data_IF_146439985472
#
_entry.id   IF_146439985472
#
_cell.length_a   1.000
_cell.length_b   1.000
_cell.length_c   1.000
_cell.angle_alpha   90.00
_cell.angle_beta   90.00
_cell.angle_gamma   90.00
#
_symmetry.space_group_name_H-M   'P 1'
#
loop_
_entity.id
_entity.type
_entity.pdbx_description
1 polymer ?
#
# COMPACT_ATOMS: atom_id res chain seq x y z
N UNK A 1 0.26 -10.30 2.09
CA UNK A 1 -0.90 -11.09 1.32
C UNK A 1 -1.53 -11.43 2.27
N UNK A 2 -3.11 -11.13 2.19
CA UNK A 2 -4.69 -12.08 3.17
C UNK A 2 -4.64 -12.18 2.27
N UNK A 3 -4.97 -13.20 1.38
CA UNK A 3 -5.85 -14.22 0.90
C UNK A 3 -6.41 -14.58 2.13
N UNK A 4 -7.35 -14.41 2.79
CA UNK A 4 -8.05 -15.31 3.48
C UNK A 4 -8.02 -14.26 5.21
N UNK A 5 -7.97 -12.89 5.46
CA UNK A 5 -8.00 -12.36 6.60
C UNK A 5 -7.14 -10.62 6.54
N UNK A 6 -7.91 -9.31 7.11
CA UNK A 6 -7.41 -8.62 8.00
C UNK A 6 -6.73 -8.75 9.21
N UNK A 7 -5.64 -8.14 9.26
CA UNK A 7 -5.26 -8.09 10.55
C UNK A 7 -6.12 -7.92 11.62
N UNK A 8 -6.78 -7.16 11.69
CA UNK A 8 -7.84 -6.35 12.48
C UNK A 8 -8.93 -7.87 13.38
N UNK A 9 -9.12 -8.64 12.20
CA UNK A 9 -10.15 -9.61 12.50
C UNK A 9 -9.78 -11.03 13.64
N UNK A 10 -9.75 -11.09 14.75
CA UNK A 10 -9.43 -12.21 15.06
C UNK A 10 -9.84 -13.79 15.08
N UNK A 11 -10.69 -13.78 13.91
CA UNK A 11 -11.40 -14.78 13.57
C UNK A 11 -11.21 -15.12 11.42
N UNK A 12 -9.97 -15.58 11.37
CA UNK A 12 -9.11 -16.32 10.21
C UNK A 12 -10.15 -17.10 9.37
N UNK A 13 -11.57 -17.78 9.94
CA UNK A 13 -12.39 -18.22 9.11
C UNK A 13 -13.52 -18.04 8.30
N UNK A 14 -13.66 -16.76 7.81
CA UNK A 14 -14.95 -16.63 6.82
C UNK A 14 -14.77 -16.15 5.44
N UNK A 15 -13.55 -15.78 5.27
CA UNK A 15 -13.75 -15.52 4.11
C UNK A 15 -13.61 -16.44 2.78
N UNK A 16 -14.06 -16.59 2.11
CA UNK A 16 -14.15 -17.45 0.54
C UNK A 16 -13.42 -17.87 -0.02
N UNK A 17 -12.35 -18.05 -0.83
CA UNK A 17 -11.39 -18.54 -2.03
C UNK A 17 -11.96 -17.92 -3.06
N UNK A 18 -13.04 -17.91 -3.31
CA UNK A 18 -13.94 -17.22 -4.37
C UNK A 18 -14.01 -15.79 -4.23
N UNK A 19 -13.73 -14.90 -2.96
CA UNK A 19 -13.73 -13.70 -2.32
C UNK A 19 -12.36 -13.13 -3.38
N UNK A 20 -12.36 -11.30 -3.05
CA UNK A 20 -10.93 -11.04 -3.41
C UNK A 20 -9.74 -11.17 -2.11
N UNK A 21 -8.75 -10.98 -2.96
CA UNK A 21 -7.90 -11.16 -1.56
C UNK A 21 -7.50 -9.32 -1.32
N UNK A 22 -7.57 -8.86 0.20
CA UNK A 22 -6.69 -8.37 0.25
C UNK A 22 -5.25 -8.10 0.55
N UNK A 23 -4.54 -7.03 -0.10
CA UNK A 23 -2.97 -6.76 0.04
C UNK A 23 -2.72 -5.59 0.72
N UNK A 24 -1.52 -6.12 1.47
CA UNK A 24 -0.97 -5.28 2.42
C UNK A 24 -0.25 -4.36 1.97
N UNK A 25 0.10 -2.89 1.75
CA UNK A 25 -0.09 -1.33 1.39
C UNK A 25 1.66 -0.97 2.29
N UNK A 26 1.75 -1.63 3.51
CA UNK A 26 2.86 -1.58 4.28
C UNK A 26 4.50 -1.52 3.32
N UNK A 27 5.00 -0.63 3.65
CA UNK A 27 6.76 -1.03 3.46
C UNK A 27 6.91 -2.70 3.44
N UNK A 28 7.36 -3.20 2.50
CA UNK A 28 7.38 -4.71 2.87
C UNK A 28 8.65 -4.82 4.29
N UNK A 29 8.19 -5.58 5.08
CA UNK A 29 9.09 -5.88 6.55
C UNK A 29 10.27 -7.17 5.91
N UNK A 30 10.57 -7.41 4.42
CA UNK A 30 11.70 -8.04 4.65
C UNK A 30 12.90 -7.65 4.69
N UNK A 31 13.50 -6.95 5.47
CA UNK A 31 14.73 -6.53 5.81
C UNK A 31 15.45 -6.89 6.63
N UNK A 32 17.11 -6.45 6.57
CA UNK A 32 17.72 -6.98 7.44
C UNK A 32 18.92 -5.71 7.96
N UNK A 33 19.78 -5.65 8.17
CA UNK A 33 21.03 -4.45 8.48
C UNK A 33 21.83 -4.80 7.18
N UNK A 34 21.88 -5.97 6.76
CA UNK A 34 22.39 -5.80 4.86
C UNK A 34 21.87 -5.77 3.99
N UNK A 35 20.14 -5.50 3.86
CA UNK A 35 19.26 -5.34 3.04
C UNK A 35 18.13 -5.02 3.26
N UNK A 36 17.44 -3.84 2.64
CA UNK A 36 16.02 -3.59 2.59
C UNK A 36 15.12 -3.67 1.85
N UNK A 37 13.84 -4.46 1.76
CA UNK A 37 13.09 -4.02 0.57
C UNK A 37 12.25 -2.89 0.31
N UNK A 38 12.45 -2.60 -0.46
CA UNK A 38 12.05 -0.78 -0.73
C UNK A 38 10.50 -1.03 -1.15
N UNK A 39 10.00 -1.97 -1.85
CA UNK A 39 8.79 -2.44 -2.10
C UNK A 39 7.04 -2.43 -1.20
N UNK A 40 6.51 -2.88 -1.20
CA UNK A 40 5.70 -2.70 -0.72
C UNK A 40 4.89 -3.95 -0.40
N UNK A 41 4.21 -4.15 0.55
CA UNK A 41 4.39 -5.68 1.11
C UNK A 41 3.50 -6.78 0.24
N UNK A 42 2.94 -6.34 -0.33
CA UNK A 42 2.14 -6.97 -1.80
C UNK A 42 3.11 -7.17 -2.76
N UNK A 43 3.85 -6.46 -3.34
CA UNK A 43 4.68 -6.64 -4.63
C UNK A 43 5.48 -7.51 -4.32
N UNK A 44 6.16 -8.85 -5.14
CA UNK A 44 6.85 -9.12 -5.63
C UNK A 44 8.53 -8.53 -4.95
N UNK A 45 8.94 -9.57 -3.75
CA UNK A 45 10.38 -8.61 -3.37
C UNK A 45 11.40 -8.72 -4.31
N UNK A 46 12.02 -7.53 -4.13
CA UNK A 46 13.13 -7.62 -5.46
C UNK A 46 14.84 -7.90 -4.33
N UNK A 47 14.49 -8.01 -3.52
CA UNK A 47 15.77 -8.07 -2.54
C UNK A 47 16.54 -9.71 -2.21
N UNK A 48 17.59 -9.74 -2.89
CA UNK A 48 18.25 -11.13 -2.86
C UNK A 48 17.92 -12.05 -1.61
N UNK A 49 17.93 -13.09 -1.36
CA UNK A 49 17.99 -13.59 0.21
C UNK A 49 19.18 -13.37 0.79
N UNK A 50 19.10 -12.96 2.34
CA UNK A 50 20.43 -12.54 3.13
C UNK A 50 21.08 -14.13 3.12
N UNK A 51 22.23 -14.03 3.31
CA UNK A 51 23.59 -15.21 2.96
C UNK A 51 23.98 -15.35 4.41
N UNK A 52 24.16 -14.36 5.14
CA UNK A 52 24.43 -13.86 6.69
C UNK A 52 24.21 -15.12 8.02
N UNK A 53 24.77 -15.47 8.82
CA UNK A 53 24.31 -16.10 10.03
C UNK A 53 23.44 -15.15 10.59
N UNK A 54 22.66 -15.23 11.06
CA UNK A 54 21.91 -14.93 12.62
C UNK A 54 22.74 -14.48 14.13
N UNK A 55 22.97 -13.00 14.21
CA UNK A 55 23.86 -12.77 15.63
C UNK A 55 23.23 -12.70 16.76
N UNK A 56 21.69 -13.31 16.46
CA UNK A 56 20.84 -12.81 17.52
C UNK A 56 21.05 -14.50 18.54
N UNK A 57 20.31 -14.24 19.67
CA UNK A 57 20.23 -14.93 20.91
C UNK A 57 19.07 -15.49 20.93
N UNK A 58 18.78 -16.89 20.73
CA UNK A 58 17.69 -17.85 21.68
C UNK A 58 17.12 -17.20 22.84
N UNK A 59 15.81 -17.68 23.05
CA UNK A 59 15.12 -17.36 24.83
C UNK A 59 16.05 -18.30 25.15
N UNK A 60 16.43 -19.60 25.14
CA UNK A 60 17.32 -19.85 25.77
C UNK A 60 19.07 -19.29 26.24
N UNK A 61 19.04 -18.25 25.80
CA UNK A 61 20.60 -17.78 25.94
C UNK A 61 22.15 -18.16 24.37
N UNK A 62 21.49 -19.41 23.65
CA UNK A 62 22.63 -19.94 22.91
C UNK A 62 22.38 -19.31 21.97
N UNK A 63 23.25 -19.23 20.83
CA UNK A 63 23.06 -18.79 19.55
C UNK A 63 22.71 -19.09 18.47
N UNK A 64 21.79 -18.33 17.77
CA UNK A 64 20.87 -18.91 16.60
C UNK A 64 21.16 -19.11 15.62
N UNK A 65 20.85 -20.49 15.14
CA UNK A 65 21.26 -21.25 14.03
C UNK A 65 20.74 -20.90 12.88
N UNK A 66 20.08 -19.83 12.68
CA UNK A 66 19.22 -19.60 11.71
C UNK A 66 20.21 -18.13 11.31
N UNK A 67 19.22 -17.70 9.38
CA UNK A 67 19.55 -16.77 8.85
C UNK A 67 19.38 -15.29 9.76
N UNK A 68 20.35 -14.24 9.00
CA UNK A 68 19.56 -12.36 9.52
C UNK A 68 18.56 -12.57 8.44
N UNK A 69 17.49 -11.51 9.52
CA UNK A 69 16.37 -11.46 7.96
C UNK A 69 15.12 -12.24 8.47
N UNK A 70 15.09 -13.46 8.95
CA UNK A 70 14.55 -14.52 8.93
C UNK A 70 13.80 -14.61 9.91
N UNK A 71 12.55 -15.06 10.45
CA UNK A 71 12.48 -15.77 11.52
C UNK A 71 13.53 -16.65 12.31
N UNK A 72 13.82 -16.26 13.99
CA UNK A 72 14.44 -16.94 14.20
C UNK A 72 14.30 -18.21 14.45
N UNK A 73 14.34 -19.55 14.13
CA UNK A 73 13.83 -21.02 14.89
C UNK A 73 14.16 -21.08 15.56
N UNK A 74 12.75 -21.64 16.87
CA UNK A 74 13.18 -21.99 17.92
C UNK A 74 14.22 -23.17 18.25
N UNK A 75 14.64 -23.61 16.94
CA UNK A 75 15.78 -24.96 17.64
C UNK A 75 16.90 -24.94 17.79
N UNK A 76 17.32 -25.16 19.15
CA UNK A 76 18.69 -24.58 19.38
C UNK A 76 19.80 -25.90 19.45
N UNK A 77 20.44 -25.98 18.93
CA UNK A 77 21.62 -27.15 18.81
C UNK A 77 22.11 -28.08 20.36
N UNK A 78 22.03 -27.28 21.32
CA UNK A 78 22.25 -27.34 23.09
C UNK A 78 21.36 -28.18 23.47
N UNK A 79 20.33 -27.00 23.52
CA UNK A 79 19.06 -27.45 24.18
C UNK A 79 18.40 -29.06 23.66
N UNK A 80 18.13 -28.76 22.00
CA UNK A 80 17.64 -29.63 21.45
C UNK A 80 18.07 -30.94 20.77
N UNK A 81 19.63 -31.37 21.67
CA UNK A 81 20.44 -32.18 20.61
C UNK A 81 20.13 -33.66 20.02
N UNK A 82 19.14 -34.02 20.41
CA UNK A 82 18.68 -35.23 19.94
C UNK A 82 18.11 -34.62 18.65
N UNK A 83 17.04 -33.70 17.82
CA UNK A 83 16.16 -33.06 17.33
C UNK A 83 16.95 -32.50 16.35
N UNK A 84 18.19 -31.79 16.59
CA UNK A 84 19.71 -31.91 15.96
C UNK A 84 20.12 -32.55 15.27
N UNK A 85 21.06 -33.65 16.11
CA UNK A 85 21.53 -34.66 15.28
C UNK A 85 20.32 -35.16 14.11
N UNK A 86 19.24 -35.54 14.65
CA UNK A 86 18.37 -35.52 13.45
C UNK A 86 18.46 -34.70 12.40
N UNK A 87 18.45 -33.92 12.03
CA UNK A 87 18.11 -32.73 11.40
C UNK A 87 19.64 -32.57 10.47
N UNK A 88 20.72 -32.50 10.87
CA UNK A 88 22.12 -32.78 10.12
C UNK A 88 22.74 -34.43 10.23
N UNK A 89 21.54 -35.45 10.44
CA UNK A 89 21.94 -37.17 10.17
C UNK A 89 22.90 -37.04 8.65
N UNK A 90 22.66 -36.72 7.63
CA UNK A 90 22.71 -36.53 6.60
C UNK A 90 23.66 -35.12 5.56
N UNK A 91 24.45 -34.30 6.96
CA UNK A 91 24.54 -33.05 6.29
C UNK A 91 25.65 -32.61 7.46
N UNK A 92 26.99 -32.03 6.95
CA UNK A 92 28.17 -30.90 8.05
C UNK A 92 27.25 -30.20 8.84
N UNK A 93 27.48 -30.13 10.25
CA UNK A 93 27.21 -29.41 11.57
C UNK A 93 27.25 -27.90 11.32
N UNK A 94 28.01 -27.40 10.21
CA UNK A 94 28.06 -26.07 9.75
C UNK A 94 26.83 -24.94 8.91
N UNK A 95 25.83 -26.00 8.05
CA UNK A 95 24.70 -25.35 7.76
C UNK A 95 23.48 -24.14 8.65
N UNK A 96 22.92 -23.88 8.04
CA UNK A 96 22.27 -22.66 8.89
C UNK A 96 20.86 -23.39 8.21
N UNK A 97 19.99 -23.27 9.59
CA UNK A 97 18.60 -23.87 9.05
C UNK A 97 17.47 -22.71 9.00
N UNK A 98 16.08 -23.01 8.54
CA UNK A 98 15.13 -22.39 8.57
C UNK A 98 13.80 -23.06 9.16
N UNK A 99 13.09 -22.39 9.90
CA UNK A 99 11.54 -22.94 10.32
C UNK A 99 10.72 -22.25 9.54
N UNK A 100 9.84 -22.95 8.71
CA UNK A 100 8.42 -22.56 8.33
C UNK A 100 7.79 -21.99 9.25
N UNK A 101 6.79 -20.86 8.89
CA UNK A 101 6.10 -20.31 9.91
C UNK A 101 4.41 -21.45 9.48
N UNK A 102 4.23 -21.67 8.79
CA UNK A 102 3.13 -22.36 8.06
C UNK A 102 2.64 -23.45 8.58
N UNK A 103 3.60 -24.48 8.33
CA UNK A 103 3.77 -26.41 9.09
C UNK A 103 5.11 -26.22 9.96
N UNK A 104 5.57 -25.14 10.82
CA UNK A 104 6.77 -25.50 11.85
C UNK A 104 7.80 -26.17 11.60
N UNK A 105 8.09 -26.87 10.22
CA UNK A 105 9.28 -27.57 9.93
C UNK A 105 10.36 -26.95 9.86
N UNK A 106 11.55 -27.36 10.53
CA UNK A 106 13.04 -27.44 10.40
C UNK A 106 13.59 -28.11 9.15
N UNK A 107 14.47 -27.11 8.93
CA UNK A 107 14.74 -27.80 7.35
C UNK A 107 16.32 -26.61 7.07
N UNK A 108 17.40 -27.82 6.34
CA UNK A 108 18.55 -26.87 6.48
C UNK A 108 18.44 -26.19 5.33
N UNK A 109 19.00 -24.97 5.13
CA UNK A 109 18.96 -23.91 3.85
C UNK A 109 19.22 -24.14 2.41
N UNK A 110 20.27 -25.32 2.38
CA UNK A 110 20.72 -26.04 1.08
C UNK A 110 20.30 -26.36 0.85
N UNK A 111 19.14 -27.74 1.23
CA UNK A 111 17.94 -28.76 0.97
C UNK A 111 16.67 -28.16 0.94
N UNK A 112 16.23 -27.02 1.46
CA UNK A 112 15.26 -26.25 0.50
C UNK A 112 15.49 -25.39 -0.81
N UNK A 113 16.71 -24.33 -0.85
CA UNK A 113 16.92 -23.81 -1.65
C UNK A 113 16.86 -25.12 -2.95
N UNK A 114 17.56 -26.12 -2.68
CA UNK A 114 17.44 -27.22 -3.77
C UNK A 114 16.03 -28.09 -4.23
N UNK A 115 15.21 -28.20 -3.34
CA UNK A 115 14.07 -28.02 -3.57
C UNK A 115 13.05 -27.33 -3.84
N UNK A 116 13.07 -26.29 -3.26
CA UNK A 116 12.56 -24.68 -3.76
C UNK A 116 12.95 -24.43 -5.54
N UNK A 117 14.23 -24.43 -6.09
CA UNK A 117 14.58 -24.18 -7.28
C UNK A 117 14.32 -25.91 -8.14
N UNK A 118 13.98 -26.71 -7.50
CA UNK A 118 12.84 -27.65 -8.40
C UNK A 118 11.79 -27.44 -8.82
N UNK A 119 10.77 -27.35 -7.82
CA UNK A 119 9.59 -27.12 -7.85
C UNK A 119 9.04 -25.67 -8.82
N UNK A 120 9.63 -24.75 -8.38
CA UNK A 120 10.15 -23.24 -9.35
C UNK A 120 10.13 -24.07 -11.19
N UNK A 121 10.92 -25.00 -11.37
CA UNK A 121 11.18 -25.13 -12.92
C UNK A 121 10.08 -26.27 -13.40
N UNK A 122 9.66 -27.01 -12.31
CA UNK A 122 8.20 -27.68 -12.56
C UNK A 122 6.78 -26.96 -12.58
N UNK A 123 7.26 -25.81 -12.31
CA UNK A 123 6.08 -24.91 -12.18
C UNK A 123 5.09 -24.97 -11.13
N UNK A 124 4.97 -26.00 -10.35
CA UNK A 124 4.58 -26.25 -9.53
C UNK A 124 4.55 -25.28 -8.22
N UNK A 125 3.00 -25.29 -7.19
CA UNK A 125 2.98 -24.02 -6.35
C UNK A 125 3.76 -24.64 -5.13
N UNK A 126 4.41 -23.73 -4.55
CA UNK A 126 6.28 -24.49 -3.26
C UNK A 126 5.58 -25.14 -2.32
N UNK A 127 5.90 -25.78 -2.04
CA UNK A 127 5.70 -27.18 -1.02
C UNK A 127 6.83 -26.85 0.17
N UNK A 128 6.48 -27.30 1.41
CA UNK A 128 7.26 -27.63 2.46
C UNK A 128 8.23 -28.82 1.80
N UNK A 129 9.32 -29.24 1.58
CA UNK A 129 10.27 -30.51 1.27
C UNK A 129 10.10 -31.76 2.41
N UNK A 130 9.57 -31.33 3.91
CA UNK A 130 9.59 -31.97 5.05
C UNK A 130 7.74 -32.72 5.16
N UNK A 131 6.97 -31.70 4.78
CA UNK A 131 5.69 -31.98 4.94
C UNK A 131 4.36 -32.23 4.08
N UNK A 132 5.16 -31.64 3.07
CA UNK A 132 4.31 -31.17 1.64
C UNK A 132 3.30 -30.33 1.93
N UNK A 133 3.14 -29.38 2.75
CA UNK A 133 2.36 -28.44 3.22
C UNK A 133 2.29 -26.98 1.98
N UNK A 134 1.49 -26.42 1.57
CA UNK A 134 1.49 -25.15 1.21
C UNK A 134 2.31 -24.31 1.52
N UNK A 135 3.05 -23.84 0.68
CA UNK A 135 3.78 -22.48 1.66
C UNK A 135 3.06 -21.43 1.03
N UNK A 136 2.67 -20.35 2.36
CA UNK A 136 2.25 -19.22 1.89
C UNK A 136 3.54 -18.09 1.80
N UNK A 137 2.55 -16.57 1.42
CA UNK A 137 3.68 -15.86 1.66
C UNK A 137 4.31 -15.32 2.77
N UNK A 138 3.57 -15.78 4.01
CA UNK A 138 3.92 -15.69 5.38
C UNK A 138 5.00 -16.62 5.69
N UNK A 139 5.67 -18.07 5.19
CA UNK A 139 6.18 -19.00 5.20
C UNK A 139 7.50 -18.73 5.69
N UNK A 140 7.81 -17.53 5.04
CA UNK A 140 9.20 -17.36 4.72
C UNK A 140 9.86 -16.15 4.31
N UNK A 141 10.63 -15.24 4.42
CA UNK A 141 11.00 -14.42 3.52
C UNK A 141 12.00 -14.51 2.84
N UNK A 142 12.79 -15.19 3.01
CA UNK A 142 13.76 -16.26 1.45
C UNK A 142 13.04 -15.94 0.20
N UNK A 143 11.82 -16.74 0.30
CA UNK A 143 11.22 -17.34 -0.72
C UNK A 143 9.80 -15.81 -0.64
N UNK A 144 9.70 -15.04 -0.56
CA UNK A 144 8.45 -14.06 -0.54
C UNK A 144 8.72 -13.56 -1.94
N UNK A 145 9.60 -13.53 -2.96
CA UNK A 145 9.53 -12.75 -4.34
C UNK A 145 8.38 -14.26 -4.69
N UNK A 146 8.96 -15.32 -4.61
CA UNK A 146 8.39 -16.77 -5.26
C UNK A 146 7.29 -16.99 -4.72
N UNK A 147 6.78 -16.99 -3.77
CA UNK A 147 5.34 -17.02 -3.01
C UNK A 147 4.37 -16.17 -3.06
N UNK A 148 5.23 -14.79 -3.41
CA UNK A 148 4.26 -13.35 -3.85
C UNK A 148 3.67 -13.70 -4.96
N UNK A 149 4.71 -13.70 -6.25
CA UNK A 149 4.27 -13.85 -7.52
C UNK A 149 3.13 -14.99 -7.53
N UNK A 150 3.54 -16.80 -7.03
CA UNK A 150 2.47 -17.36 -6.82
C UNK A 150 0.76 -16.86 -6.57
N UNK A 151 1.11 -16.10 -5.37
CA UNK A 151 -0.22 -15.47 -5.15
C UNK A 151 -0.92 -14.35 -5.87
N UNK A 152 -0.36 -13.36 -6.35
CA UNK A 152 -0.69 -12.73 -7.79
C UNK A 152 -1.13 -13.48 -8.92
N UNK A 153 -0.52 -14.71 -9.19
CA UNK A 153 -1.08 -15.75 -10.21
C UNK A 153 -2.05 -16.48 -9.94
N UNK A 154 -2.41 -16.97 -8.77
CA UNK A 154 -3.82 -17.59 -8.31
C UNK A 154 -5.07 -16.27 -8.34
N UNK A 155 -4.33 -15.39 -7.82
CA UNK A 155 -5.59 -13.81 -8.25
C UNK A 155 -6.00 -13.58 -9.78
N UNK A 156 -4.68 -13.25 -10.45
CA UNK A 156 -5.00 -13.55 -11.89
C UNK A 156 -5.99 -14.76 -12.86
N UNK A 157 -5.52 -15.67 -11.90
CA UNK A 157 -6.71 -17.16 -12.83
C UNK A 157 -8.23 -16.93 -12.40
N UNK A 158 -8.39 -16.39 -10.96
CA UNK A 158 -9.69 -15.78 -11.09
C UNK A 158 -10.19 -14.75 -11.82
N UNK A 159 -9.83 -13.87 -12.33
CA UNK A 159 -9.88 -13.34 -13.61
C UNK A 159 -10.10 -13.61 -14.46
N UNK A 160 -9.77 -14.64 -14.65
CA UNK A 160 -9.65 -15.05 -16.36
C UNK A 160 -10.64 -16.54 -16.51
N UNK A 161 -10.51 -17.15 -15.27
CA UNK A 161 -11.75 -18.17 -15.23
C UNK A 161 -12.87 -18.20 -14.79
N UNK A 162 -13.56 -16.74 -14.16
CA UNK A 162 -15.26 -16.85 -13.79
C UNK A 162 -16.05 -16.44 -15.21
N UNK A 163 -16.85 -17.35 -15.07
CA UNK A 163 -18.50 -17.61 -15.96
C UNK A 163 -18.88 -16.02 -16.32
N UNK A 164 -19.31 -15.66 -17.78
CA UNK A 164 -19.67 -14.79 -18.11
C UNK A 164 -21.55 -14.86 -17.92
N UNK A 165 -22.23 -13.71 -17.19
CA UNK A 165 -23.36 -13.26 -17.11
C UNK A 165 -22.86 -11.63 -18.30
N UNK A 166 -23.25 -12.66 -19.61
CA UNK A 166 -22.74 -11.29 -20.59
C UNK A 166 -23.76 -10.24 -20.47
N UNK A 167 -24.91 -10.32 -20.40
CA UNK A 167 -25.72 -8.96 -20.26
C UNK A 167 -25.60 -8.02 -18.85
N UNK A 168 -25.50 -8.46 -17.83
CA UNK A 168 -25.15 -7.51 -17.22
C UNK A 168 -23.50 -6.71 -16.91
N UNK A 169 -22.34 -7.93 -17.02
CA UNK A 169 -21.14 -7.48 -17.46
C UNK A 169 -21.10 -6.74 -18.25
N UNK A 170 -21.66 -6.58 -19.68
CA UNK A 170 -21.36 -5.60 -20.63
C UNK A 170 -21.78 -4.20 -20.28
N UNK A 171 -23.26 -4.05 -19.44
CA UNK A 171 -23.62 -2.20 -19.07
C UNK A 171 -22.58 -2.26 -18.50
N UNK A 172 -22.32 -2.56 -17.20
CA UNK A 172 -21.08 -2.60 -16.42
C UNK A 172 -19.91 -2.03 -16.53
N UNK A 173 -19.19 -2.71 -17.81
CA UNK A 173 -18.20 -2.52 -18.71
C UNK A 173 -18.44 -1.24 -19.19
N UNK A 174 -19.19 -0.73 -19.84
CA UNK A 174 -19.91 0.01 -20.57
C UNK A 174 -19.82 1.59 -20.18
N UNK A 175 -20.44 1.55 -18.61
CA UNK A 175 -20.78 2.54 -17.83
C UNK A 175 -19.20 2.63 -17.39
N UNK A 176 -18.13 1.96 -16.47
CA UNK A 176 -16.68 2.37 -16.35
C UNK A 176 -16.27 3.10 -17.76
N UNK A 177 -16.39 2.60 -18.74
CA UNK A 177 -15.54 2.92 -20.13
C UNK A 177 -15.82 4.45 -19.92
N UNK A 178 -17.34 4.63 -20.07
CA UNK A 178 -18.35 6.10 -20.52
C UNK A 178 -17.57 6.92 -19.22
N UNK A 179 -17.59 6.88 -17.79
CA UNK A 179 -16.90 7.19 -16.85
C UNK A 179 -15.23 7.71 -16.90
N UNK A 180 -14.85 6.60 -16.94
CA UNK A 180 -13.26 7.00 -17.58
C UNK A 180 -13.38 8.10 -18.60
N UNK A 181 -14.13 8.08 -19.95
CA UNK A 181 -14.22 9.02 -21.01
C UNK A 181 -14.47 10.59 -20.35
N UNK A 182 -15.52 10.63 -19.20
CA UNK A 182 -15.67 11.41 -18.48
C UNK A 182 -14.52 12.02 -18.01
N UNK A 183 -13.59 10.89 -16.80
CA UNK A 183 -12.28 12.08 -16.30
C UNK A 183 -11.51 12.42 -17.19
N UNK A 184 -11.17 11.53 -18.34
CA UNK A 184 -10.02 11.83 -19.23
C UNK A 184 -10.06 13.22 -19.69
N UNK A 185 -11.64 14.06 -20.33
CA UNK A 185 -11.73 14.75 -20.53
C UNK A 185 -11.80 16.56 -19.72
N UNK A 186 -12.05 15.72 -18.82
CA UNK A 186 -11.38 16.60 -17.11
C UNK A 186 -10.69 16.82 -16.59
N UNK A 187 -10.24 15.81 -17.12
CA UNK A 187 -8.48 16.20 -16.27
C UNK A 187 -7.61 16.95 -17.66
N UNK A 188 -8.26 16.60 -19.20
CA UNK A 188 -7.44 17.46 -20.39
C UNK A 188 -8.10 18.93 -19.87
N UNK A 189 -9.08 19.04 -19.66
CA UNK A 189 -9.72 20.41 -19.77
C UNK A 189 -8.72 21.54 -18.78
N UNK A 190 -8.87 20.37 -17.06
CA UNK A 190 -8.04 21.37 -16.19
C UNK A 190 -6.71 21.27 -16.78
N UNK A 191 -5.67 20.57 -17.85
CA UNK A 191 -4.67 20.71 -18.06
C UNK A 191 -4.27 21.68 -19.13
N UNK A 192 -5.01 21.96 -20.04
CA UNK A 192 -5.52 23.75 -20.94
C UNK A 192 -4.93 24.32 -19.99
N UNK A 193 -5.72 24.88 -18.79
CA UNK A 193 -5.68 25.89 -17.55
C UNK A 193 -4.71 26.20 -16.67
N UNK A 194 -4.05 24.82 -16.93
CA UNK A 194 -2.94 25.12 -15.87
C UNK A 194 -1.43 25.53 -16.06
N UNK A 195 -0.42 26.05 -15.42
CA UNK A 195 0.90 26.14 -16.10
C UNK A 195 1.81 25.51 -16.47
N UNK A 196 2.63 25.26 -17.46
CA UNK A 196 3.55 24.43 -18.13
C UNK A 196 4.25 23.78 -16.80
N UNK A 197 4.91 24.73 -15.65
CA UNK A 197 5.72 24.14 -14.45
C UNK A 197 4.73 23.42 -13.84
N UNK A 198 3.58 23.30 -13.84
CA UNK A 198 2.64 22.41 -12.66
C UNK A 198 1.86 21.09 -13.88
N UNK A 199 1.99 21.31 -14.89
CA UNK A 199 1.94 20.55 -16.18
C UNK A 199 1.90 19.21 -15.80
N UNK A 200 3.09 18.76 -15.09
CA UNK A 200 3.73 17.27 -15.35
C UNK A 200 2.96 15.99 -15.01
N UNK A 201 2.39 16.44 -13.63
CA UNK A 201 1.14 15.51 -13.26
C UNK A 201 -0.05 15.43 -13.58
N UNK A 202 -0.40 16.34 -14.14
CA UNK A 202 -2.21 16.29 -14.41
C UNK A 202 -1.91 14.96 -15.82
N UNK A 203 -0.53 15.28 -16.59
CA UNK A 203 -0.52 14.22 -18.10
C UNK A 203 0.02 13.12 -17.56
N UNK A 204 0.49 12.78 -16.43
CA UNK A 204 0.66 11.17 -16.10
C UNK A 204 -0.44 10.84 -15.60
N UNK A 205 -1.37 10.89 -14.96
CA UNK A 205 -2.49 10.56 -14.69
C UNK A 205 -3.58 10.80 -15.42
N UNK A 206 -3.51 11.68 -16.86
CA UNK A 206 -4.72 11.46 -17.85
C UNK A 206 -4.43 10.09 -18.78
N UNK A 207 -3.02 10.15 -19.23
CA UNK A 207 -2.62 9.30 -19.38
C UNK A 207 -2.50 7.72 -19.02
N UNK A 208 -2.31 7.66 -17.58
CA UNK A 208 -2.89 6.17 -17.33
C UNK A 208 -4.14 6.10 -16.70
N UNK A 209 -5.50 7.17 -17.09
CA UNK A 209 -6.51 6.77 -16.76
C UNK A 209 -7.20 6.70 -18.23
N UNK A 210 -6.09 7.25 -19.57
CA UNK A 210 -6.76 6.76 -20.95
C UNK A 210 -6.36 5.53 -21.47
N UNK A 211 -4.79 5.42 -20.86
CA UNK A 211 -4.87 4.04 -21.29
C UNK A 211 -5.37 2.67 -20.12
N UNK A 212 -5.92 3.01 -19.00
CA UNK A 212 -7.04 2.31 -18.44
C UNK A 212 -8.03 2.14 -19.36
N UNK A 213 -8.67 3.06 -19.93
CA UNK A 213 -9.57 3.04 -20.75
C UNK A 213 -9.82 2.23 -22.28
N UNK A 214 -8.81 2.46 -22.41
CA UNK A 214 -8.71 1.96 -23.61
C UNK A 214 -8.34 0.04 -23.47
N UNK A 215 -7.56 -0.19 -22.20
CA UNK A 215 -7.28 -1.21 -21.93
C UNK A 215 -8.65 -2.05 -21.15
N UNK A 216 -9.33 -1.39 -20.59
CA UNK A 216 -10.92 -1.80 -20.56
C UNK A 216 -11.63 -2.10 -21.46
N UNK A 217 -11.81 -1.34 -22.49
CA UNK A 217 -12.39 -1.45 -23.88
C UNK A 217 -12.08 -2.88 -24.31
N UNK A 218 -10.89 -3.06 -25.00
CA UNK A 218 -10.05 -4.50 -24.80
C UNK A 218 -10.09 -5.72 -24.28
N UNK A 219 -10.38 -5.64 -22.92
CA UNK A 219 -10.55 -6.85 -21.86
C UNK A 219 -11.36 -7.75 -21.84
N UNK A 220 -10.97 -8.64 -21.33
CA UNK A 220 -12.93 -9.84 -21.08
C UNK A 220 -12.99 -9.54 -19.62
N UNK A 221 -14.36 -9.03 -19.44
CA UNK A 221 -14.68 -8.91 -18.40
C UNK A 221 -16.30 -9.59 -17.84
N UNK A 222 -15.96 -9.72 -16.40
CA UNK A 222 -16.92 -10.85 -16.15
C UNK A 222 -17.10 -9.87 -14.68
N UNK A 223 -18.11 -11.12 -13.85
CA UNK A 223 -18.80 -10.56 -12.53
C UNK A 223 -17.48 -10.18 -11.26
N UNK A 224 -16.42 -10.80 -11.29
CA UNK A 224 -14.97 -10.50 -10.37
C UNK A 224 -14.35 -9.33 -10.31
N UNK A 225 -14.31 -9.19 -12.04
CA UNK A 225 -13.66 -7.96 -12.78
C UNK A 225 -14.76 -6.56 -12.26
N UNK A 226 -15.77 -6.61 -12.37
CA UNK A 226 -17.38 -5.83 -12.35
C UNK A 226 -16.86 -5.69 -10.76
N UNK A 227 -16.60 -6.54 -10.05
CA UNK A 227 -17.29 -6.44 -8.49
C UNK A 227 -16.03 -5.25 -8.08
N UNK A 228 -14.57 -5.96 -8.56
CA UNK A 228 -13.69 -5.28 -8.27
C UNK A 228 -13.65 -3.33 -8.81
N UNK A 229 -13.96 -3.58 -10.04
CA UNK A 229 -14.09 -2.26 -10.51
C UNK A 229 -15.20 -1.31 -9.58
N UNK A 230 -15.89 -1.76 -9.09
CA UNK A 230 -16.88 -0.95 -8.71
C UNK A 230 -16.31 -0.73 -7.15
N UNK A 231 -15.25 -1.51 -6.77
CA UNK A 231 -14.89 -1.13 -5.49
C UNK A 231 -13.70 0.43 -5.55
N UNK A 232 -13.10 -0.05 -6.47
CA UNK A 232 -11.93 0.70 -7.21
C UNK A 232 -12.39 2.62 -7.99
N UNK A 233 -13.50 2.47 -8.45
CA UNK A 233 -13.93 3.37 -8.61
C UNK A 233 -14.11 4.94 -7.72
N UNK A 234 -14.78 4.66 -6.76
CA UNK A 234 -14.62 5.94 -5.40
C UNK A 234 -13.09 6.43 -5.52
N UNK A 235 -12.20 5.71 -5.26
CA UNK A 235 -10.46 6.07 -5.03
C UNK A 235 -10.23 6.38 -6.13
N UNK A 236 -10.37 6.10 -7.48
CA UNK A 236 -10.26 6.62 -8.46
C UNK A 236 -10.48 8.33 -8.72
N UNK A 237 -12.19 8.02 -8.30
CA UNK A 237 -12.27 9.43 -8.89
C UNK A 237 -12.20 10.31 -7.75
N UNK A 238 -11.51 9.96 -6.22
CA UNK A 238 -11.18 10.88 -5.41
C UNK A 238 -9.58 11.22 -6.04
N UNK A 239 -8.95 10.15 -6.48
CA UNK A 239 -7.88 10.43 -7.28
C UNK A 239 -7.53 11.31 -8.22
N UNK A 240 -8.79 11.55 -9.24
CA UNK A 240 -9.15 12.63 -10.80
C UNK A 240 -9.01 14.21 -9.89
N UNK A 241 -10.40 13.85 -8.69
CA UNK A 241 -10.89 15.09 -8.33
C UNK A 241 -9.92 15.85 -7.34
N UNK A 242 -8.95 15.29 -6.83
CA UNK A 242 -8.09 15.97 -5.91
C UNK A 242 -6.63 16.31 -7.18
N UNK A 243 -6.53 15.65 -7.69
CA UNK A 243 -5.66 16.22 -8.70
C UNK A 243 -5.52 17.32 -9.36
N UNK A 244 -7.02 17.45 -10.01
CA UNK A 244 -8.01 18.95 -10.24
C UNK A 244 -7.07 19.83 -9.44
N UNK A 245 -8.02 19.74 -8.32
CA UNK A 245 -7.74 20.75 -7.09
C UNK A 245 -6.32 21.18 -6.84
N UNK A 246 -5.14 19.87 -7.01
CA UNK A 246 -3.37 20.60 -6.70
C UNK A 246 -3.71 21.32 -8.07
N UNK A 247 -3.68 20.73 -9.15
CA UNK A 247 -3.69 21.70 -10.23
C UNK A 247 -4.13 22.97 -10.07
N UNK A 248 -4.83 23.35 -9.65
CA UNK A 248 -5.53 25.32 -9.88
C UNK A 248 -5.04 25.54 -8.40
N UNK A 249 -4.92 24.79 -7.45
CA UNK A 249 -4.25 25.83 -6.07
C UNK A 249 -3.41 26.18 -6.22
N UNK A 250 -3.15 27.24 -5.74
CA UNK A 250 -2.12 28.00 -5.48
C UNK A 250 -1.45 27.67 -4.31
N UNK A 251 -0.08 27.51 -4.44
CA UNK A 251 0.71 26.72 -2.81
C UNK A 251 1.48 28.12 -2.60
N UNK A 252 2.17 28.20 -1.16
CA UNK A 252 3.12 28.81 -0.80
C UNK A 252 4.36 28.11 -0.70
N UNK A 253 5.41 29.16 -1.44
CA UNK A 253 6.81 28.56 -1.69
C UNK A 253 7.54 28.30 -0.46
N UNK A 254 7.10 28.87 0.44
CA UNK A 254 8.17 28.71 1.82
C UNK A 254 7.41 29.75 3.35
N UNK A 255 6.51 29.09 4.31
CA UNK A 255 6.23 30.07 5.14
C UNK A 255 7.21 31.55 5.45
N UNK A 256 7.00 32.52 5.91
CA UNK A 256 7.64 33.74 5.92
C UNK A 256 8.47 33.01 7.43
N UNK A 257 9.63 34.04 7.82
CA UNK A 257 10.29 33.85 9.33
C UNK A 257 9.65 33.94 10.17
N UNK A 258 8.78 35.05 10.39
CA UNK A 258 8.05 35.25 11.59
C UNK A 258 6.91 34.06 12.02
N UNK A 259 7.01 33.41 10.95
CA UNK A 259 5.86 31.53 11.82
C UNK A 259 6.86 30.60 11.50
N UNK A 260 7.38 30.39 12.77
CA UNK A 260 8.24 29.47 12.81
C UNK A 260 7.85 27.97 13.23
N UNK A 261 6.37 28.03 13.24
CA UNK A 261 5.81 26.91 13.98
C UNK A 261 5.20 26.13 12.22
N UNK A 262 4.65 27.20 11.67
CA UNK A 262 4.03 26.99 10.21
C UNK A 262 5.36 26.32 9.54
N UNK A 263 6.73 26.72 9.23
CA UNK A 263 7.61 27.30 8.76
C UNK A 263 8.27 25.73 9.61
N UNK A 264 8.07 25.24 10.74
CA UNK A 264 8.57 24.22 10.91
C UNK A 264 7.86 22.44 10.38
N UNK A 265 6.20 22.92 10.02
CA UNK A 265 5.02 21.90 10.03
C UNK A 265 5.83 21.88 8.49
N UNK A 266 5.74 22.95 7.64
CA UNK A 266 6.29 22.41 5.67
C UNK A 266 7.26 21.99 5.59
N UNK A 267 8.74 22.36 6.22
CA UNK A 267 9.69 21.44 6.28
C UNK A 267 9.53 20.29 6.93
N UNK A 268 9.19 19.78 7.35
CA UNK A 268 8.73 18.40 7.76
C UNK A 268 8.46 17.40 7.11
N UNK A 269 7.20 18.11 5.93
CA UNK A 269 6.01 17.01 5.39
C UNK A 269 6.62 17.64 3.75
N UNK A 270 7.19 18.26 3.71
CA UNK A 270 7.84 19.38 1.85
C UNK A 270 9.33 18.96 1.58
N UNK A 271 9.93 18.95 2.93
CA UNK A 271 11.79 19.13 2.77
C UNK A 271 12.02 19.93 2.34
N UNK A 272 13.33 20.02 1.32
CA UNK A 272 14.56 21.33 1.53
C UNK A 272 14.20 21.82 -0.35
N UNK A 273 13.30 20.77 -1.18
CA UNK A 273 12.60 21.36 -2.41
C UNK A 273 12.02 22.38 -2.18
N UNK A 274 11.29 22.68 -0.87
CA UNK A 274 10.17 24.36 -0.82
C UNK A 274 8.88 23.96 -1.46
N UNK A 275 8.64 22.64 -2.75
CA UNK A 275 7.62 22.57 -3.72
C UNK A 275 7.03 21.74 -3.31
N UNK A 276 5.82 21.86 -3.09
CA UNK A 276 4.49 21.10 -2.06
C UNK A 276 4.48 20.60 -3.88
N UNK A 277 4.45 20.75 -5.23
CA UNK A 277 4.20 20.18 -6.03
C UNK A 277 5.02 19.27 -6.45
N UNK A 278 6.35 19.39 -6.21
CA UNK A 278 7.52 18.12 -6.62
C UNK A 278 7.24 16.81 -5.41
N UNK A 279 6.98 17.36 -4.21
CA UNK A 279 6.56 16.26 -2.98
C UNK A 279 5.48 15.15 -3.21
N UNK A 280 4.08 16.36 -3.95
CA UNK A 280 2.73 15.51 -4.16
C UNK A 280 3.35 14.31 -5.36
N UNK A 281 3.47 15.21 -6.54
CA UNK A 281 4.13 14.31 -8.03
C UNK A 281 4.97 13.09 -7.27
N UNK A 282 5.89 13.00 -6.56
CA UNK A 282 6.82 11.70 -6.64
C UNK A 282 5.73 10.51 -5.97
N UNK A 283 4.66 10.80 -5.38
CA UNK A 283 3.74 10.01 -4.67
C UNK A 283 2.71 9.47 -5.67
N UNK A 284 1.94 10.57 -6.83
CA UNK A 284 1.39 10.12 -7.73
C UNK A 284 2.05 9.44 -8.82
N UNK A 285 3.33 9.77 -9.64
CA UNK A 285 4.14 8.99 -10.35
C UNK A 285 4.12 7.49 -10.18
N UNK A 286 4.10 7.31 -8.39
CA UNK A 286 4.32 5.59 -8.03
C UNK A 286 3.18 5.07 -8.05
N UNK A 287 2.06 5.73 -7.57
CA UNK A 287 0.58 5.16 -8.08
C UNK A 287 0.33 4.93 -9.41
N UNK A 288 0.73 5.79 -10.55
CA UNK A 288 0.41 5.94 -11.69
C UNK A 288 0.92 4.78 -12.24
N UNK A 289 2.07 4.69 -12.22
CA UNK A 289 2.69 3.65 -12.44
C UNK A 289 2.44 2.28 -12.30
N UNK A 290 1.89 1.95 -10.63
CA UNK A 290 1.07 1.07 -10.37
C UNK A 290 0.12 0.51 -11.27
N UNK A 291 -1.07 1.74 -11.56
CA UNK A 291 -2.03 1.67 -12.06
C UNK A 291 -2.18 1.07 -13.72
N UNK A 292 -0.64 1.37 -14.53
CA UNK A 292 -0.43 1.00 -15.92
C UNK A 292 -0.40 -0.37 -15.80
N UNK A 293 0.27 -0.47 -14.43
CA UNK A 293 1.31 -2.10 -14.91
C UNK A 293 0.17 -3.20 -14.51
N UNK A 294 -0.85 -2.96 -13.75
CA UNK A 294 -1.50 -4.01 -12.55
C UNK A 294 -2.97 -4.05 -12.63
N UNK A 295 -3.71 -2.66 -13.06
CA UNK A 295 -4.74 -2.58 -13.24
C UNK A 295 -5.74 -3.48 -14.15
N UNK A 296 -5.23 -4.09 -15.26
CA UNK A 296 -5.92 -4.82 -15.96
C UNK A 296 -5.61 -5.88 -15.96
N UNK A 297 -4.63 -6.69 -15.41
CA UNK A 297 -4.56 -7.95 -14.53
C UNK A 297 -5.14 -8.10 -13.35
N UNK A 298 -5.18 -7.47 -12.14
CA UNK A 298 -5.55 -8.09 -10.95
C UNK A 298 -5.68 -6.71 -10.72
N UNK A 299 -7.11 -5.80 -11.00
CA UNK A 299 -7.87 -4.68 -10.36
C UNK A 299 -7.69 -4.90 -8.46
N UNK A 300 -7.88 -5.76 -8.15
CA UNK A 300 -8.00 -5.99 -6.98
C UNK A 300 -6.55 -5.88 -6.15
N UNK A 301 -5.53 -6.06 -6.43
CA UNK A 301 -4.50 -5.74 -5.74
C UNK A 301 -4.27 -4.13 -5.53
N UNK A 302 -5.08 -3.33 -6.35
CA UNK A 302 -4.59 -2.05 -6.89
C UNK A 302 -5.79 -0.97 -5.60
N UNK A 303 -7.15 -1.93 -5.16
CA UNK A 303 -7.83 -0.71 -4.14
C UNK A 303 -7.16 -0.71 -3.02
N UNK A 304 -6.33 -1.38 -2.18
CA UNK A 304 -5.80 -0.92 -1.10
C UNK A 304 -4.52 0.16 -1.63
N UNK A 305 -3.95 -0.06 -2.07
CA UNK A 305 -2.86 1.12 -3.04
C UNK A 305 -3.01 2.69 -3.31
N UNK A 306 -4.34 2.66 -4.09
CA UNK A 306 -5.02 3.38 -4.67
C UNK A 306 -5.61 4.00 -3.49
N UNK A 307 -6.63 3.83 -2.65
CA UNK A 307 -6.84 4.22 -1.17
C UNK A 307 -5.66 4.58 -0.55
N UNK A 308 -5.00 4.17 -0.30
CA UNK A 308 -4.29 4.36 0.75
C UNK A 308 -3.16 5.61 -0.16
N UNK A 309 -3.07 5.89 -1.08
CA UNK A 309 -2.00 6.80 -1.85
C UNK A 309 -2.84 7.91 -1.84
N UNK A 310 -4.51 8.07 -2.53
CA UNK A 310 -5.20 9.02 -2.71
C UNK A 310 -5.14 9.73 -1.55
N UNK A 311 -5.10 9.02 0.50
CA UNK A 311 -5.25 9.36 0.98
C UNK A 311 -3.77 10.03 1.58
N UNK A 312 -2.74 9.85 1.30
CA UNK A 312 -1.32 10.25 1.22
C UNK A 312 -1.42 11.50 0.43
N UNK A 313 -1.82 12.09 -0.63
CA UNK A 313 -1.83 12.49 -1.32
C UNK A 313 -2.98 13.96 -0.74
N UNK A 314 -4.13 13.36 -0.36
CA UNK A 314 -4.79 14.49 0.16
C UNK A 314 -4.55 14.89 1.42
N UNK A 315 -3.73 14.64 2.82
CA UNK A 315 -3.48 14.57 3.89
C UNK A 315 -2.18 15.89 3.16
N UNK A 316 -1.18 15.56 2.82
CA UNK A 316 -0.11 16.65 1.91
C UNK A 316 -0.83 18.16 1.22
N UNK A 317 -2.06 17.50 0.75
CA UNK A 317 -2.75 18.84 0.14
C UNK A 317 -3.75 19.66 1.17
N UNK A 318 -4.18 18.92 2.47
CA UNK A 318 -4.81 19.74 3.15
C UNK A 318 -3.20 20.52 4.13
N UNK A 319 -2.46 19.89 4.62
CA UNK A 319 -1.30 20.82 4.85
C UNK A 319 -0.84 21.68 4.24
N UNK A 320 -0.71 21.69 3.29
CA UNK A 320 -0.52 22.69 2.13
C UNK A 320 -1.13 24.08 2.17
N UNK A 321 -2.56 23.35 2.06
CA UNK A 321 -3.75 24.65 2.62
C UNK A 321 -3.77 25.24 3.70
N UNK A 322 -3.60 24.61 4.49
CA UNK A 322 -3.64 24.93 5.92
C UNK A 322 -2.50 26.04 6.14
N UNK A 323 -1.30 25.60 5.52
CA UNK A 323 -0.11 26.49 5.80
C UNK A 323 -0.13 27.47 5.02
N UNK A 324 -0.53 27.50 3.39
CA UNK A 324 -1.31 28.85 3.06
C UNK A 324 -2.25 30.10 3.36
N UNK A 325 -3.22 29.62 3.69
CA UNK A 325 -4.02 29.77 4.32
C UNK A 325 -3.82 30.74 5.81
N UNK A 326 -3.09 30.05 6.82
CA UNK A 326 -2.58 30.41 8.16
C UNK A 326 -1.62 31.91 7.51
N UNK A 327 -0.61 31.40 6.67
CA UNK A 327 0.35 32.50 6.02
C UNK A 327 -0.52 33.54 5.82
N UNK A 328 -1.23 34.19 5.68
CA UNK A 328 -2.18 35.39 4.77
C UNK A 328 -2.55 35.77 6.10
N UNK A 329 -2.39 35.41 7.55
CA UNK A 329 -3.21 36.09 8.59
C UNK A 329 -2.16 36.67 9.13
N UNK A 330 -0.86 36.66 8.88
CA UNK A 330 0.35 37.04 9.86
C UNK A 330 0.24 36.49 11.36
N UNK A 331 -0.36 35.51 11.79
CA UNK A 331 -0.39 34.66 12.94
C UNK A 331 -0.18 33.90 12.91
N UNK A 332 0.72 33.11 13.86
CA UNK A 332 1.48 31.69 13.93
C UNK A 332 0.34 30.68 14.71
N UNK A 333 0.66 29.57 14.08
CA UNK A 333 -0.02 28.44 15.13
C UNK A 333 0.88 28.57 16.44
N UNK A 334 0.27 28.56 18.19
CA UNK A 334 1.14 27.85 19.17
C UNK A 334 1.70 27.23 18.67
N UNK A 335 3.08 26.76 19.47
CA UNK A 335 3.56 25.52 20.11
C UNK A 335 3.00 24.42 20.15
N UNK A 336 1.86 24.52 20.94
CA UNK A 336 1.09 22.75 21.44
C UNK A 336 -0.01 22.81 20.05
N UNK A 337 -0.65 23.58 19.52
CA UNK A 337 -1.26 23.41 18.12
C UNK A 337 -0.47 22.53 16.98
N UNK A 338 1.04 22.95 16.87
CA UNK A 338 1.56 23.07 15.70
C UNK A 338 2.45 21.33 16.27
N UNK A 339 2.11 20.83 17.69
CA UNK A 339 2.87 19.60 18.35
C UNK A 339 1.81 18.67 17.90
N UNK A 340 0.42 18.64 18.53
CA UNK A 340 -0.80 17.94 18.09
C UNK A 340 -0.89 17.92 16.76
N UNK A 341 -0.82 18.86 15.87
CA UNK A 341 -1.49 18.76 14.46
C UNK A 341 -0.03 17.55 13.99
N UNK A 342 0.98 17.99 14.28
CA UNK A 342 2.37 16.94 13.50
C UNK A 342 2.34 15.35 14.11
N UNK A 343 1.55 15.06 15.45
CA UNK A 343 1.44 14.04 15.73
C UNK A 343 0.51 13.26 14.73
N UNK A 344 -0.65 14.02 14.57
CA UNK A 344 -1.97 13.16 13.60
C UNK A 344 -1.71 13.44 12.03
N UNK A 345 -1.04 13.89 11.88
CA UNK A 345 -0.10 14.07 10.04
C UNK A 345 0.67 12.71 10.09
N UNK A 346 1.35 12.54 11.29
CA UNK A 346 2.51 11.46 10.89
C UNK A 346 1.70 10.28 11.01
N UNK A 347 0.54 10.13 12.19
CA UNK A 347 -0.48 8.91 12.31
C UNK A 347 -1.23 8.82 10.32
N UNK A 348 -1.38 9.78 10.16
CA UNK A 348 -1.81 9.76 8.60
C UNK A 348 -0.89 9.25 7.67
N UNK A 349 0.06 9.78 7.64
CA UNK A 349 1.13 9.83 6.66
C UNK A 349 2.22 8.16 6.71
N UNK A 350 1.78 7.51 7.69
CA UNK A 350 2.28 6.55 8.55
C UNK A 350 1.76 5.49 7.62
N UNK A 351 2.27 4.42 6.72
CA UNK A 351 1.68 3.15 6.26
C UNK A 351 0.62 2.18 7.48
N UNK A 352 -0.53 2.42 7.00
CA UNK A 352 -1.18 1.49 8.63
C UNK A 352 -2.00 0.56 7.28
N UNK A 353 -3.05 -0.32 7.68
CA UNK A 353 -4.08 -1.13 7.15
C UNK A 353 -4.56 -0.12 6.71
N UNK A 354 -5.43 0.18 5.49
CA UNK A 354 -6.56 1.00 4.62
C UNK A 354 -7.57 1.31 6.05
N UNK A 355 -8.23 0.71 6.61
CA UNK A 355 -9.03 0.92 7.83
C UNK A 355 -8.78 1.88 8.62
N UNK A 356 -7.29 0.92 9.18
CA UNK A 356 -6.59 2.41 10.31
C UNK A 356 -6.39 3.68 9.76
N UNK A 357 -5.94 3.64 8.39
CA UNK A 357 -5.31 5.16 7.48
C UNK A 357 -6.29 5.97 7.77
N UNK A 358 -7.56 5.28 7.13
CA UNK A 358 -8.73 5.94 7.31
C UNK A 358 -9.66 6.62 8.21
N UNK A 359 -9.06 5.86 9.58
CA UNK A 359 -9.53 6.48 11.20
C UNK A 359 -8.40 7.20 10.87
N UNK A 360 -6.85 7.47 10.60
CA UNK A 360 -5.85 8.52 11.11
C UNK A 360 -6.19 9.57 10.32
N UNK A 361 -6.76 9.44 9.03
CA UNK A 361 -7.12 10.62 8.47
C UNK A 361 -8.25 11.62 8.83
N UNK A 362 -9.12 10.56 9.01
CA UNK A 362 -10.66 11.40 9.69
C UNK A 362 -9.96 11.78 10.99
N UNK A 363 -9.75 11.84 11.77
CA UNK A 363 -8.52 12.66 13.36
C UNK A 363 -8.16 13.56 12.67
N UNK A 364 -7.40 13.39 11.38
CA UNK A 364 -6.47 14.63 11.17
C UNK A 364 -7.82 15.85 11.25
N UNK A 365 -8.70 15.51 9.98
CA UNK A 365 -9.88 16.77 9.05
C UNK A 365 -10.91 16.97 10.64
N UNK A 366 -10.86 16.29 11.47
CA UNK A 366 -11.37 16.84 13.06
C UNK A 366 -9.95 17.72 13.35
N UNK A 367 -9.39 17.69 13.69
CA UNK A 367 -7.99 18.31 14.09
C UNK A 367 -7.92 19.33 13.19
N UNK A 368 -8.06 19.67 11.95
CA UNK A 368 -7.94 21.04 11.02
C UNK A 368 -9.19 21.52 11.37
N UNK A 369 -10.53 20.91 11.48
CA UNK A 369 -11.46 21.26 11.84
C UNK A 369 -11.37 22.81 13.03
N UNK A 370 -10.97 22.12 13.59
CA UNK A 370 -10.69 23.00 15.17
C UNK A 370 -9.48 23.73 14.81
N UNK A 371 -8.72 23.98 14.53
CA UNK A 371 -7.95 25.09 13.62
C UNK A 371 -8.61 25.99 12.94
N UNK A 372 -9.35 25.66 12.23
CA UNK A 372 -10.30 26.26 11.03
C UNK A 372 -10.49 27.28 11.61
N UNK A 373 -11.77 26.66 12.78
CA UNK A 373 -12.08 27.45 13.72
C UNK A 373 -12.12 28.57 14.23
N UNK A 374 -10.91 28.06 15.12
CA UNK A 374 -9.87 28.94 16.05
C UNK A 374 -9.16 29.86 14.94
N UNK A 375 -9.09 29.84 13.29
CA UNK A 375 -9.02 31.43 12.54
C UNK A 375 -9.98 31.51 11.73
N UNK A 376 -11.19 31.15 11.78
CA UNK A 376 -12.39 31.54 11.11
C UNK A 376 -12.01 31.30 9.20
N UNK A 377 -11.35 29.83 9.09
CA UNK A 377 -11.34 29.15 8.21
C UNK A 377 -12.19 28.04 7.44
N UNK A 378 -13.12 27.63 8.39
CA UNK A 378 -14.20 26.69 8.09
C UNK A 378 -14.76 26.35 6.85
N UNK A 379 -14.69 27.15 5.69
CA UNK A 379 -15.14 27.10 4.44
C UNK A 379 -14.14 26.79 3.28
N UNK A 380 -12.39 26.48 4.29
CA UNK A 380 -11.39 26.01 3.68
C UNK A 380 -11.68 24.71 3.40
N UNK A 381 -12.22 23.95 4.60
CA UNK A 381 -12.30 21.91 4.96
C UNK A 381 -12.84 21.55 3.51
N UNK A 382 -12.04 20.43 3.21
CA UNK A 382 -13.01 19.82 2.00
C UNK A 382 -13.13 18.65 2.55
N UNK A 383 -14.25 18.07 2.37
CA UNK A 383 -14.49 16.78 2.99
C UNK A 383 -15.17 15.64 1.91
N UNK A 384 -14.94 16.22 0.73
CA UNK A 384 -15.57 15.83 0.10
C UNK A 384 -14.77 14.19 -1.11
N UNK A 385 -14.23 13.52 0.09
CA UNK A 385 -13.20 12.07 -0.52
C UNK A 385 -13.93 11.34 -0.19
N UNK A 386 -14.66 10.22 -1.07
CA UNK A 386 -15.42 8.84 -0.75
C UNK A 386 -14.24 8.19 -0.09
N UNK A 387 -13.35 8.26 -0.24
CA UNK A 387 -12.45 7.53 0.12
C UNK A 387 -11.78 7.52 1.69
N UNK A 388 -12.12 9.07 2.65
CA UNK A 388 -12.08 9.21 3.82
C UNK A 388 -13.70 9.28 4.19
N UNK A 389 -14.70 9.38 3.29
CA UNK A 389 -16.09 9.02 4.54
C UNK A 389 -16.23 7.46 4.39
N UNK A 390 -16.50 7.29 5.94
CA UNK A 390 -17.01 5.86 5.80
C UNK A 390 -18.64 5.85 5.85
N UNK A 391 -19.05 5.41 4.66
CA UNK A 391 -21.04 5.10 5.01
C UNK A 391 -21.32 4.24 5.82
N UNK A 392 -20.40 3.81 6.95
CA UNK A 392 -21.12 3.44 8.06
C UNK A 392 -20.92 4.40 8.94
N UNK A 393 -20.44 5.31 8.72
CA UNK A 393 -20.38 6.17 9.79
C UNK A 393 -20.82 7.97 9.23
N UNK A 394 -21.82 7.70 8.03
CA UNK A 394 -22.39 9.30 7.95
C UNK A 394 -23.38 9.18 8.71
N UNK A 395 -23.17 10.30 9.63
CA UNK A 395 -23.63 11.15 10.25
C UNK A 395 -25.33 11.50 9.88
N UNK A 396 -26.37 10.86 9.86
CA UNK A 396 -27.62 10.97 9.06
C UNK A 396 -27.79 12.74 9.23
N UNK A 397 -27.18 13.64 9.85
CA UNK A 397 -27.28 15.27 10.16
C UNK A 397 -26.33 16.09 8.63
N UNK A 398 -26.43 15.55 8.05
CA UNK A 398 -25.54 16.69 6.65
C UNK A 398 -26.17 16.24 5.53
N UNK A 399 -27.65 16.57 5.57
CA UNK A 399 -29.07 16.66 4.43
C UNK A 399 -29.63 17.16 5.19
N UNK A 400 -29.94 18.62 5.06
CA UNK A 400 -30.27 19.98 4.84
C UNK A 400 -29.48 21.00 3.97
#
# INVERSE_FOLDING_TARGET
MCCGGSPADRDFSRRKCSEECLFCVQICANKCVHRACSYLCWQPCEVKPCKHKCTKKLRCGHSCAGLCGEMCPDLCNICDAARWKELFRNSGHSSSILQFQSCGCFLLVENVDAAIAMQQRSKEFLKCPKCLSKLTVKSCFRYAAQLKREALGVEKGKFLAAAVDLDRCSKAKANIIRWLATEVKDLKKCLNMTSPAKRGLLLLLTDAVDSIRIGMAKSNFNEVTASSWKRLLPDLSDLCAISRRIATTKFCSNPSRHLPCLRSIFTQYFGKSQNVHSAIDGQLSLLTGFMRQTIMEVPSTLIPSIACGVRVIFVKYQVSVMVREISKRATDLTKTQMNEIKMVIDKALTPAEESQQKKAVAELMRKFREIYDAFDMTHMLWAELQCITDPMLADPMLGT
#
